data_IF_313488620273
#
_entry.id   IF_313488620273
#
_cell.length_a   1.000
_cell.length_b   1.000
_cell.length_c   1.000
_cell.angle_alpha   90.00
_cell.angle_beta   90.00
_cell.angle_gamma   90.00
#
_symmetry.space_group_name_H-M   'P 1'
#
loop_
_entity.id
_entity.type
_entity.pdbx_description
1 polymer ?
#
# COMPACT_ATOMS: atom_id res chain seq x y z
N UNK A 1 -24.32 64.42 -15.87
CA UNK A 1 -24.41 63.73 -15.05
C UNK A 1 -24.23 62.11 -15.11
N UNK A 2 -24.93 61.48 -16.32
CA UNK A 2 -24.77 60.21 -16.14
C UNK A 2 -23.23 59.69 -16.53
N UNK A 3 -22.63 60.25 -17.42
CA UNK A 3 -21.44 59.89 -17.82
C UNK A 3 -20.11 59.65 -17.40
N UNK A 4 -20.05 60.91 -16.32
CA UNK A 4 -19.81 60.68 -14.45
C UNK A 4 -19.94 59.20 -13.82
N UNK A 5 -20.89 59.07 -13.84
CA UNK A 5 -21.48 57.65 -12.99
C UNK A 5 -21.03 56.12 -13.35
N UNK A 6 -20.80 56.43 -15.08
CA UNK A 6 -20.04 55.61 -15.84
C UNK A 6 -19.05 55.26 -16.05
N UNK A 7 -17.95 56.12 -15.88
CA UNK A 7 -16.49 56.28 -15.84
C UNK A 7 -15.92 55.62 -14.12
N UNK A 8 -16.64 56.07 -13.20
CA UNK A 8 -16.41 55.58 -12.01
C UNK A 8 -16.38 54.32 -11.90
N UNK A 9 -17.61 53.74 -12.19
CA UNK A 9 -17.54 52.31 -12.37
C UNK A 9 -16.93 51.63 -13.28
N UNK A 10 -16.55 52.29 -14.00
CA UNK A 10 -14.92 51.23 -15.18
C UNK A 10 -13.82 51.02 -14.10
N UNK A 11 -13.76 52.22 -13.49
CA UNK A 11 -12.44 52.48 -13.22
C UNK A 11 -12.86 51.00 -11.38
N UNK A 12 -13.67 51.24 -10.64
CA UNK A 12 -14.14 50.50 -9.95
C UNK A 12 -13.89 48.38 -10.22
N UNK A 13 -14.35 48.01 -11.36
CA UNK A 13 -14.20 46.93 -11.89
C UNK A 13 -12.62 46.97 -12.25
N UNK A 14 -12.06 47.96 -12.86
CA UNK A 14 -11.12 47.97 -13.67
C UNK A 14 -9.77 47.38 -12.42
N UNK A 15 -9.99 48.20 -11.19
CA UNK A 15 -9.08 48.08 -9.63
C UNK A 15 -9.64 46.44 -8.99
N UNK A 16 -10.37 46.02 -8.90
CA UNK A 16 -10.93 45.19 -9.11
C UNK A 16 -10.83 43.80 -10.00
N UNK A 17 -10.26 43.76 -10.84
CA UNK A 17 -9.77 43.05 -11.37
C UNK A 17 -8.30 42.75 -11.80
N UNK A 18 -7.82 44.05 -11.38
CA UNK A 18 -6.00 44.16 -11.28
C UNK A 18 -5.64 43.80 -10.31
N UNK A 19 -7.04 43.92 -8.65
CA UNK A 19 -6.48 43.31 -7.45
C UNK A 19 -6.49 41.35 -7.78
N UNK A 20 -7.36 41.19 -8.83
CA UNK A 20 -7.65 39.94 -8.64
C UNK A 20 -6.53 38.73 -9.23
N UNK A 21 -5.85 39.98 -10.29
CA UNK A 21 -4.42 39.26 -10.94
C UNK A 21 -3.32 39.06 -10.18
N UNK A 22 -3.36 40.55 -8.92
CA UNK A 22 -1.95 40.24 -8.02
C UNK A 22 -2.60 39.72 -6.90
N UNK A 23 -3.32 39.35 -6.73
CA UNK A 23 -3.58 38.38 -5.18
C UNK A 23 -2.26 37.15 -5.35
N UNK A 24 -1.57 36.87 -4.67
CA UNK A 24 -0.91 35.74 -5.20
C UNK A 24 -1.72 34.49 -3.96
N UNK A 25 -1.87 33.88 -4.84
CA UNK A 25 -3.17 32.48 -4.46
C UNK A 25 -1.68 31.75 -3.60
N UNK A 26 -1.18 32.19 -2.69
CA UNK A 26 0.07 31.12 -2.25
C UNK A 26 -1.22 29.64 -1.68
N UNK A 27 -1.10 28.44 -2.68
CA UNK A 27 -1.41 27.02 -2.15
C UNK A 27 -0.16 27.01 -1.26
N UNK A 28 -0.50 26.84 -0.13
CA UNK A 28 0.37 26.58 0.69
C UNK A 28 0.15 24.35 1.12
N UNK A 29 1.07 24.08 0.41
CA UNK A 29 0.75 22.57 0.08
C UNK A 29 0.60 22.25 1.84
N UNK A 30 -0.23 20.79 2.48
CA UNK A 30 -0.22 20.64 3.30
C UNK A 30 0.59 19.70 3.61
N UNK A 31 1.32 20.50 4.82
CA UNK A 31 2.42 19.71 5.01
C UNK A 31 2.16 18.30 4.98
N UNK A 32 2.94 17.28 4.59
CA UNK A 32 2.74 15.90 4.86
C UNK A 32 3.27 15.33 6.69
N UNK A 33 2.20 15.36 7.27
CA UNK A 33 2.79 14.66 8.71
C UNK A 33 3.64 13.09 8.59
N UNK A 34 3.87 12.36 7.49
CA UNK A 34 4.20 11.38 7.31
C UNK A 34 5.66 11.86 7.25
N UNK A 35 6.40 10.98 7.95
CA UNK A 35 7.92 10.71 8.47
C UNK A 35 8.95 10.37 7.17
N UNK A 36 7.70 8.95 6.09
CA UNK A 36 8.94 9.16 5.16
C UNK A 36 7.31 9.33 4.13
N UNK A 37 7.89 9.62 2.99
CA UNK A 37 6.94 9.53 1.56
C UNK A 37 7.91 9.74 0.41
N UNK A 38 7.41 9.04 -0.62
CA UNK A 38 7.61 9.21 -2.00
C UNK A 38 6.40 9.14 -2.92
N UNK A 39 6.81 9.67 -3.91
CA UNK A 39 5.96 9.75 -5.19
C UNK A 39 6.73 9.29 -6.48
N UNK A 40 6.28 8.24 -7.16
CA UNK A 40 7.06 8.00 -8.24
C UNK A 40 5.89 7.93 -9.48
N UNK A 41 6.46 8.25 -10.30
CA UNK A 41 6.02 7.79 -11.73
C UNK A 41 5.92 6.29 -12.64
N UNK A 42 4.48 6.01 -12.38
CA UNK A 42 4.43 4.47 -12.48
C UNK A 42 4.93 4.08 -13.84
N UNK A 43 5.15 4.59 -15.06
CA UNK A 43 5.46 3.56 -16.31
C UNK A 43 7.13 4.30 -15.89
N UNK A 44 8.00 5.08 -15.75
CA UNK A 44 9.17 5.34 -15.49
C UNK A 44 9.94 5.03 -14.38
N UNK A 45 9.38 4.36 -13.28
CA UNK A 45 9.66 4.17 -11.79
C UNK A 45 10.71 5.88 -11.11
N UNK A 46 10.17 6.52 -12.04
CA UNK A 46 11.34 7.74 -11.43
C UNK A 46 10.70 9.15 -10.28
N UNK A 47 11.36 8.94 -9.35
CA UNK A 47 10.84 9.64 -8.08
C UNK A 47 10.72 11.10 -8.19
N UNK A 48 9.38 11.41 -8.25
CA UNK A 48 9.03 12.90 -8.73
C UNK A 48 9.02 14.10 -7.28
N UNK A 49 8.95 13.58 -6.05
CA UNK A 49 9.09 14.43 -4.99
C UNK A 49 9.35 13.16 -3.85
N UNK A 50 9.71 13.25 -2.36
CA UNK A 50 10.21 12.10 -1.63
C UNK A 50 10.74 12.96 -0.03
N UNK A 51 9.99 12.92 0.75
CA UNK A 51 10.78 13.03 2.77
C UNK A 51 11.61 11.54 2.73
N UNK A 52 12.61 11.28 2.85
CA UNK A 52 13.37 10.23 3.72
C UNK A 52 13.12 8.86 3.04
N UNK A 53 12.51 8.91 1.48
CA UNK A 53 12.09 8.13 0.83
C UNK A 53 13.63 6.74 0.59
N UNK A 54 14.72 7.24 0.64
CA UNK A 54 15.78 6.06 0.83
C UNK A 54 16.11 5.80 2.39
N UNK A 55 16.17 6.75 3.38
CA UNK A 55 16.24 6.46 4.78
C UNK A 55 15.52 4.84 5.14
N UNK A 56 15.94 3.94 5.58
CA UNK A 56 16.07 2.78 6.46
C UNK A 56 14.86 3.47 7.48
N UNK A 57 13.69 2.94 7.60
CA UNK A 57 12.28 2.59 8.77
C UNK A 57 11.58 2.06 8.82
N UNK A 58 10.67 1.86 10.07
CA UNK A 58 9.51 1.35 10.17
C UNK A 58 8.56 1.77 9.18
N UNK A 59 7.63 0.39 8.49
CA UNK A 59 6.81 1.07 7.50
C UNK A 59 5.35 0.24 7.96
N UNK A 60 5.18 0.00 8.93
CA UNK A 60 4.32 -0.54 9.21
C UNK A 60 3.56 -1.53 8.56
N UNK A 61 1.79 -0.99 8.20
CA UNK A 61 1.37 -2.29 7.77
C UNK A 61 1.66 -2.04 5.94
N UNK A 62 2.16 -1.15 5.41
CA UNK A 62 2.58 -0.90 4.25
C UNK A 62 3.40 -1.83 3.50
N UNK A 63 4.15 -2.85 4.37
CA UNK A 63 4.90 -3.99 4.59
C UNK A 63 4.17 -4.90 3.71
N UNK A 64 2.62 -4.98 3.60
CA UNK A 64 1.71 -5.99 3.45
C UNK A 64 1.67 -6.06 1.88
N UNK A 65 1.67 -4.75 1.07
CA UNK A 65 1.71 -4.59 -0.30
C UNK A 65 2.37 -5.16 -0.89
N UNK A 66 3.83 -5.43 -0.33
CA UNK A 66 4.75 -6.55 -0.64
C UNK A 66 4.52 -7.31 -1.08
N UNK A 67 3.56 -8.39 0.67
CA UNK A 67 3.48 -9.23 0.44
C UNK A 67 2.39 -9.85 -0.59
N UNK A 68 1.33 -8.59 -0.84
CA UNK A 68 0.58 -8.97 -1.98
C UNK A 68 0.92 -9.14 -3.49
N UNK A 69 1.84 -8.68 -3.32
CA UNK A 69 2.54 -8.41 -4.77
C UNK A 69 3.43 -9.83 -4.91
N UNK A 70 4.17 -10.26 -4.42
CA UNK A 70 5.06 -11.36 -4.53
C UNK A 70 3.35 -12.87 -4.42
N UNK A 71 2.51 -12.55 -4.05
CA UNK A 71 1.70 -13.97 -4.14
C UNK A 71 0.88 -13.50 -5.36
N UNK A 72 0.73 -12.59 -6.28
CA UNK A 72 0.01 -11.96 -7.17
C UNK A 72 0.95 -12.45 -8.27
N UNK A 73 2.19 -12.23 -8.29
CA UNK A 73 2.73 -12.36 -9.11
C UNK A 73 3.16 -14.14 -9.22
N UNK A 74 3.02 -14.55 -8.31
CA UNK A 74 3.62 -16.22 -7.98
C UNK A 74 2.59 -17.34 -8.04
N UNK A 75 1.61 -16.92 -7.62
CA UNK A 75 0.04 -17.70 -6.84
C UNK A 75 -0.95 -18.23 -8.05
N UNK A 76 -1.52 -19.25 -8.25
CA UNK A 76 -2.60 -18.93 -8.75
C UNK A 76 -3.41 -18.11 -7.47
N UNK A 77 -4.79 -17.61 -8.13
CA UNK A 77 -5.49 -16.84 -7.73
C UNK A 77 -6.38 -17.73 -6.74
N UNK A 78 -6.76 -18.87 -7.44
CA UNK A 78 -7.56 -20.17 -7.02
C UNK A 78 -7.04 -20.86 -6.12
N UNK A 79 -5.54 -20.96 -5.63
CA UNK A 79 -4.82 -21.74 -5.04
C UNK A 79 -5.92 -21.17 -3.05
N UNK A 80 -6.14 -22.82 -2.61
CA UNK A 80 -6.52 -22.94 -1.58
C UNK A 80 -5.63 -22.93 -0.14
N UNK A 81 -5.58 -21.98 0.49
CA UNK A 81 -4.59 -21.83 1.13
C UNK A 81 -5.02 -21.84 2.63
N UNK A 82 -4.30 -22.82 3.59
CA UNK A 82 -4.63 -23.26 5.05
C UNK A 82 -4.13 -22.64 6.15
N UNK A 83 -4.83 -21.81 7.31
CA UNK A 83 -4.90 -21.29 8.39
C UNK A 83 -3.50 -22.14 8.99
N UNK A 84 -1.98 -21.73 9.36
CA UNK A 84 -1.83 -22.32 10.14
C UNK A 84 -2.10 -22.21 11.96
N UNK A 85 -0.90 -22.77 12.72
CA UNK A 85 -1.06 -22.52 13.98
C UNK A 85 -0.77 -20.80 14.54
N UNK A 86 0.34 -20.47 14.15
CA UNK A 86 1.04 -19.21 13.79
C UNK A 86 0.38 -18.40 13.48
N UNK A 87 -0.28 -18.19 12.29
CA UNK A 87 -0.94 -17.47 11.58
C UNK A 87 -1.96 -17.34 12.50
N UNK A 88 -2.92 -18.23 12.97
CA UNK A 88 -3.92 -18.07 14.16
C UNK A 88 -3.77 -17.07 15.27
N UNK A 89 -2.36 -17.07 15.63
CA UNK A 89 -1.93 -16.69 16.65
C UNK A 89 -1.58 -15.41 16.40
N UNK A 90 -1.77 -14.60 15.69
CA UNK A 90 -1.25 -13.23 15.38
C UNK A 90 -1.87 -12.22 16.04
N UNK A 91 -1.65 -11.42 16.54
CA UNK A 91 -2.06 -9.82 16.71
C UNK A 91 -2.99 -9.16 16.15
N UNK A 92 -3.77 -8.36 17.06
CA UNK A 92 -4.91 -8.04 16.40
C UNK A 92 -3.93 -7.08 15.29
N UNK A 93 -4.67 -6.16 14.23
CA UNK A 93 -5.68 -6.80 13.66
C UNK A 93 -6.01 -8.06 12.50
N UNK A 94 -7.27 -8.94 13.01
CA UNK A 94 -7.10 -10.38 12.87
C UNK A 94 -8.40 -10.33 11.99
N UNK A 95 -8.13 -11.44 11.01
CA UNK A 95 -9.64 -11.75 10.31
C UNK A 95 -10.21 -13.06 11.47
N UNK A 96 -9.57 -13.41 12.58
CA UNK A 96 -9.69 -14.30 13.25
C UNK A 96 -10.09 -16.04 12.86
N UNK A 97 -8.82 -15.96 11.43
CA UNK A 97 -9.05 -17.36 11.55
C UNK A 97 -8.45 -18.68 11.97
N UNK A 98 -9.17 -19.65 11.84
CA UNK A 98 -8.61 -20.64 12.96
C UNK A 98 -8.12 -21.46 12.25
N UNK A 99 -7.02 -22.28 13.36
CA UNK A 99 -6.31 -23.63 12.76
C UNK A 99 -6.34 -23.90 11.46
N UNK A 100 -6.11 -24.77 10.37
CA UNK A 100 -6.62 -25.70 9.74
C UNK A 100 -7.59 -25.33 8.82
N UNK A 101 -8.19 -24.18 9.15
CA UNK A 101 -9.22 -23.19 7.88
C UNK A 101 -8.53 -23.37 6.85
N UNK A 102 -9.75 -23.23 5.67
CA UNK A 102 -8.79 -22.57 4.92
C UNK A 102 -9.95 -21.70 3.55
N UNK A 103 -9.03 -21.19 2.84
CA UNK A 103 -9.56 -19.86 1.68
C UNK A 103 -8.99 -20.19 0.51
N UNK A 104 -9.75 -19.64 -0.06
CA UNK A 104 -9.34 -19.26 -1.58
C UNK A 104 -8.53 -18.08 -1.47
N UNK A 105 -7.01 -17.71 -1.96
CA UNK A 105 -5.62 -17.15 -1.59
C UNK A 105 -6.31 -15.56 -2.09
N UNK A 106 -7.21 -15.70 -3.22
CA UNK A 106 -7.92 -14.20 -3.97
C UNK A 106 -8.37 -13.83 -2.99
N UNK A 107 -9.69 -14.10 -1.95
CA UNK A 107 -10.18 -13.71 -0.61
C UNK A 107 -9.63 -13.19 -0.27
N UNK A 108 -8.40 -13.63 0.50
CA UNK A 108 -7.42 -12.92 1.65
C UNK A 108 -6.66 -11.33 1.51
N UNK A 109 -6.78 -11.83 -0.33
CA UNK A 109 -6.75 -10.42 -0.75
C UNK A 109 -7.04 -8.93 -0.09
N UNK A 110 -8.00 -9.37 -0.38
CA UNK A 110 -8.94 -8.09 0.36
C UNK A 110 -9.13 -7.96 1.59
N UNK A 111 -8.93 -8.88 2.40
CA UNK A 111 -9.00 -8.65 3.81
C UNK A 111 -7.57 -8.38 4.25
N UNK A 112 -6.28 -8.38 3.36
CA UNK A 112 -4.84 -8.15 3.58
C UNK A 112 -5.16 -6.66 3.24
N UNK A 113 -5.74 -6.53 2.26
CA UNK A 113 -5.73 -4.98 1.63
C UNK A 113 -6.43 -3.56 2.44
N UNK A 114 -8.12 -4.32 2.50
CA UNK A 114 -9.23 -3.38 2.76
C UNK A 114 -9.07 -2.97 4.65
N UNK A 115 -9.05 -4.52 5.32
CA UNK A 115 -8.58 -4.48 6.73
C UNK A 115 -7.45 -4.43 7.63
N UNK A 116 -6.20 -5.00 6.64
CA UNK A 116 -4.63 -4.56 6.71
C UNK A 116 -4.67 -6.00 7.83
N UNK A 117 -5.58 -6.82 7.75
CA UNK A 117 -5.57 -8.01 9.22
C UNK A 117 -4.00 -8.75 9.10
N UNK A 118 -3.69 -9.07 10.07
CA UNK A 118 -2.19 -9.68 10.34
C UNK A 118 -2.03 -11.41 10.30
N UNK A 119 -3.16 -12.04 10.49
CA UNK A 119 -3.45 -13.60 9.98
C UNK A 119 -3.67 -13.86 8.76
N UNK A 120 -4.45 -12.80 7.95
CA UNK A 120 -4.51 -13.10 6.50
C UNK A 120 -2.70 -13.05 6.33
N UNK A 121 -2.14 -12.15 6.49
CA UNK A 121 -0.90 -11.37 5.77
C UNK A 121 -0.01 -12.89 6.22
N UNK A 122 -0.16 -13.47 6.90
CA UNK A 122 0.75 -14.80 7.43
C UNK A 122 -0.02 -15.48 6.41
N UNK A 123 -0.60 -16.00 6.60
CA UNK A 123 -1.47 -17.27 5.91
C UNK A 123 -0.79 -17.13 4.16
N UNK A 124 -1.02 -15.76 3.49
CA UNK A 124 -0.76 -15.58 1.98
C UNK A 124 0.48 -15.71 2.17
N UNK A 125 1.58 -15.52 3.49
CA UNK A 125 3.44 -15.58 2.51
C UNK A 125 3.60 -16.62 2.76
N UNK A 126 3.06 -17.49 4.20
CA UNK A 126 3.40 -18.84 4.18
C UNK A 126 2.85 -20.01 3.08
N UNK A 127 1.83 -19.82 2.72
CA UNK A 127 1.16 -20.34 1.79
C UNK A 127 2.15 -20.52 0.39
N UNK A 128 2.09 -18.49 0.16
CA UNK A 128 3.35 -18.51 -0.97
C UNK A 128 4.47 -19.01 -1.18
N UNK A 129 5.30 -18.97 -0.04
CA UNK A 129 6.01 -19.52 0.26
C UNK A 129 6.32 -20.96 -0.26
N UNK A 130 5.21 -21.89 0.43
CA UNK A 130 5.21 -23.04 -0.12
C UNK A 130 4.86 -23.22 -1.68
N UNK A 131 4.32 -22.45 -2.09
CA UNK A 131 3.44 -22.89 -3.56
C UNK A 131 4.91 -22.59 -4.55
N UNK A 132 5.35 -21.39 -4.25
CA UNK A 132 6.85 -21.45 -5.19
C UNK A 132 7.49 -22.72 -5.01
N UNK A 133 7.88 -23.06 -3.75
CA UNK A 133 8.81 -24.13 -3.11
C UNK A 133 8.54 -25.06 -3.83
N UNK A 134 7.49 -25.64 -4.33
CA UNK A 134 6.93 -27.04 -4.64
C UNK A 134 7.08 -26.64 -6.38
N UNK A 135 7.01 -25.50 -6.77
CA UNK A 135 7.61 -25.15 -7.93
C UNK A 135 9.21 -25.16 -8.47
N UNK A 136 9.36 -24.73 -7.37
CA UNK A 136 11.29 -24.62 -7.66
C UNK A 136 12.04 -25.34 -6.93
N UNK A 137 11.68 -26.65 -6.36
CA UNK A 137 12.59 -27.24 -5.56
C UNK A 137 14.19 -26.80 -5.21
N UNK A 138 14.37 -26.36 -6.27
CA UNK A 138 16.60 -25.67 -6.25
C UNK A 138 16.16 -24.39 -4.98
N UNK A 139 14.86 -23.92 -4.59
CA UNK A 139 14.92 -23.17 -4.26
C UNK A 139 15.41 -23.40 -2.21
N UNK A 140 14.81 -24.61 -2.13
CA UNK A 140 15.14 -25.08 -0.60
C UNK A 140 16.68 -25.02 -0.23
N UNK A 141 17.30 -25.40 -1.27
CA UNK A 141 18.87 -25.66 -0.96
C UNK A 141 19.14 -24.23 -0.54
N UNK A 142 18.94 -23.08 -1.16
CA UNK A 142 19.46 -21.51 -1.01
C UNK A 142 18.51 -21.04 0.21
N UNK A 143 17.74 -21.36 0.93
CA UNK A 143 16.82 -20.96 2.06
C UNK A 143 16.84 -21.30 3.09
N UNK A 144 18.27 -21.29 4.06
CA UNK A 144 18.11 -22.11 5.20
C UNK A 144 17.00 -21.87 6.49
N UNK A 145 16.45 -21.30 6.30
CA UNK A 145 15.26 -20.61 7.07
C UNK A 145 14.45 -21.52 7.15
N UNK A 146 14.07 -21.73 6.02
CA UNK A 146 12.88 -23.03 5.35
C UNK A 146 13.37 -24.15 5.97
N UNK A 147 13.95 -24.89 6.03
CA UNK A 147 14.67 -26.31 6.54
C UNK A 147 13.80 -26.59 7.75
N UNK A 148 13.81 -25.77 8.61
CA UNK A 148 13.05 -26.19 10.08
C UNK A 148 11.52 -25.90 10.02
N UNK A 149 10.72 -25.48 8.73
CA UNK A 149 9.64 -25.34 8.26
C UNK A 149 8.91 -26.79 8.54
N UNK A 150 7.62 -27.20 8.93
CA UNK A 150 7.59 -28.94 8.69
C UNK A 150 6.11 -28.63 7.77
N UNK A 151 7.20 -29.16 6.77
CA UNK A 151 6.15 -28.82 5.40
C UNK A 151 5.03 -29.90 5.65
N UNK A 152 5.04 -30.89 6.30
CA UNK A 152 4.22 -32.12 6.05
C UNK A 152 2.91 -31.62 7.04
N UNK A 153 2.64 -30.47 7.46
CA UNK A 153 1.53 -30.15 8.70
C UNK A 153 0.90 -29.19 7.72
N UNK A 154 0.71 -29.09 6.41
CA UNK A 154 -0.15 -28.26 5.70
C UNK A 154 -0.97 -29.23 4.74
#
# INVERSE_FOLDING_TARGET
MKSFKNFSIIILVLSLLVCCIFCPVTTQAAGLYSKYSVLIDSDSGRILSGSNETTAGSMASTTKIMTLIIALENCDKNFVVTTSAYAASMPDVQLNAVTGEQFIINDLYYSLMLESHNDSAVIIAENAAYYLLCKNPSLRSETPFINNYNYDSF
#
